data_IF_175833686310
#
_entry.id   IF_175833686310
#
_cell.length_a   1.000
_cell.length_b   1.000
_cell.length_c   1.000
_cell.angle_alpha   90.00
_cell.angle_beta   90.00
_cell.angle_gamma   90.00
#
_symmetry.space_group_name_H-M   'P 1'
#
loop_
_entity.id
_entity.type
_entity.pdbx_description
1 polymer ?
#
# COMPACT_ATOMS: atom_id res chain seq x y z
N UNK A 1 -17.27 8.91 22.05
CA UNK A 1 -18.79 9.08 21.85
C UNK A 1 -19.36 8.01 21.27
N UNK A 2 -20.91 8.02 21.06
CA UNK A 2 -21.32 6.71 20.18
C UNK A 2 -21.10 7.29 19.09
N UNK A 3 -20.42 6.42 17.75
CA UNK A 3 -21.00 6.80 16.62
C UNK A 3 -21.92 6.49 16.09
N UNK A 4 -22.53 7.60 15.27
CA UNK A 4 -23.60 7.70 14.32
C UNK A 4 -23.39 7.04 13.48
N UNK A 5 -24.01 5.53 13.40
CA UNK A 5 -24.09 5.18 12.32
C UNK A 5 -24.86 5.40 11.16
N UNK A 6 -25.83 5.97 11.27
CA UNK A 6 -26.53 6.91 10.09
C UNK A 6 -25.82 7.55 8.99
N UNK A 7 -24.77 8.44 9.59
CA UNK A 7 -23.93 8.56 8.96
C UNK A 7 -23.36 8.30 7.34
N UNK A 8 -23.02 6.91 8.12
CA UNK A 8 -22.96 5.70 6.49
C UNK A 8 -23.92 5.34 5.70
N UNK A 9 -24.58 5.61 5.86
CA UNK A 9 -26.27 5.39 4.98
C UNK A 9 -26.13 6.16 3.59
N UNK A 10 -26.02 7.76 3.54
CA UNK A 10 -25.86 8.27 2.77
C UNK A 10 -24.25 8.92 1.91
N UNK A 11 -23.18 8.05 2.22
CA UNK A 11 -22.07 7.97 1.76
C UNK A 11 -21.72 7.11 0.33
N UNK A 12 -21.42 7.60 -0.78
CA UNK A 12 -20.85 6.88 -1.97
C UNK A 12 -19.34 6.57 -1.60
N UNK A 13 -18.64 6.96 -0.97
CA UNK A 13 -17.07 6.65 -0.59
C UNK A 13 -16.51 7.09 0.80
N UNK A 14 -16.22 6.57 1.50
CA UNK A 14 -15.64 6.72 2.86
C UNK A 14 -14.04 6.43 2.80
N UNK A 15 -13.32 7.31 2.90
CA UNK A 15 -11.77 7.51 2.86
C UNK A 15 -11.91 7.04 4.68
N UNK A 16 -11.26 5.81 4.84
CA UNK A 16 -10.20 5.21 6.25
C UNK A 16 -8.98 5.05 6.47
N UNK A 17 -8.86 6.23 7.46
CA UNK A 17 -7.57 6.24 7.96
C UNK A 17 -6.85 4.75 8.42
N UNK A 18 -5.52 4.14 7.76
CA UNK A 18 -5.18 2.44 7.99
C UNK A 18 -5.24 2.28 9.49
N UNK A 19 -4.77 3.14 10.37
CA UNK A 19 -5.01 2.53 11.77
C UNK A 19 -6.89 1.91 12.06
N UNK A 20 -7.75 2.56 11.55
CA UNK A 20 -9.13 2.27 11.66
C UNK A 20 -9.29 0.76 10.97
N UNK A 21 -10.14 -0.19 11.63
CA UNK A 21 -10.01 -1.52 11.07
C UNK A 21 -11.36 -1.49 10.39
N UNK A 22 -11.41 -2.07 9.45
CA UNK A 22 -12.54 -2.77 8.32
C UNK A 22 -13.41 -3.65 8.43
N UNK A 23 -13.43 -4.33 9.80
CA UNK A 23 -14.55 -4.97 10.76
C UNK A 23 -15.00 -3.53 11.44
N UNK A 24 -14.65 -2.24 11.73
CA UNK A 24 -15.03 -1.17 12.60
C UNK A 24 -16.90 -0.79 11.98
N UNK A 25 -18.15 -1.45 13.22
CA UNK A 25 -19.02 -1.13 12.76
C UNK A 25 -20.00 -0.20 11.48
N UNK A 26 -19.07 1.23 11.82
CA UNK A 26 -19.47 2.45 10.89
C UNK A 26 -18.82 1.97 9.35
N UNK A 27 -17.61 1.22 9.17
CA UNK A 27 -17.12 1.00 7.77
C UNK A 27 -18.05 -0.39 7.21
N UNK A 28 -18.12 -1.33 8.32
CA UNK A 28 -18.86 -2.12 7.90
C UNK A 28 -20.33 -1.98 7.64
N UNK A 29 -20.98 -0.91 8.02
CA UNK A 29 -22.27 -0.63 7.45
C UNK A 29 -22.26 0.28 6.30
N UNK A 30 -21.27 1.15 5.99
CA UNK A 30 -21.04 2.18 4.63
C UNK A 30 -20.68 0.76 3.35
N UNK A 31 -19.94 -0.67 3.74
CA UNK A 31 -19.67 -0.85 3.04
C UNK A 31 -20.79 -2.04 2.28
N UNK A 32 -21.54 -2.71 3.24
CA UNK A 32 -22.86 -3.48 2.74
C UNK A 32 -23.83 -2.25 2.19
N UNK A 33 -23.72 -1.19 2.06
CA UNK A 33 -24.66 -0.19 1.32
C UNK A 33 -23.76 0.07 0.03
N UNK A 34 -23.14 -0.64 -0.19
CA UNK A 34 -22.35 -0.32 -1.68
C UNK A 34 -21.12 0.83 -1.68
N UNK A 35 -21.02 1.31 -0.47
CA UNK A 35 -19.99 2.48 -0.03
C UNK A 35 -18.41 1.85 -0.66
N UNK A 36 -17.92 2.86 -1.23
CA UNK A 36 -16.59 2.47 -1.37
C UNK A 36 -15.72 2.34 -0.67
N UNK A 37 -14.76 1.81 -0.11
CA UNK A 37 -13.90 1.83 1.27
C UNK A 37 -12.74 2.28 0.74
N UNK A 38 -11.82 3.33 1.26
CA UNK A 38 -10.76 3.76 0.32
C UNK A 38 -9.88 4.19 1.32
N UNK A 39 -8.30 3.93 1.13
CA UNK A 39 -7.22 4.65 1.83
C UNK A 39 -6.61 5.83 0.76
N UNK A 40 -5.66 6.56 2.17
CA UNK A 40 -4.90 8.09 1.72
C UNK A 40 -4.31 7.31 0.26
N UNK A 41 -3.70 6.20 0.10
CA UNK A 41 -2.87 5.44 -1.24
C UNK A 41 -3.87 5.31 -2.20
N UNK A 42 -5.14 5.49 -2.37
CA UNK A 42 -5.92 4.63 -3.63
C UNK A 42 -6.52 6.67 -3.81
N UNK A 43 -6.23 7.70 -3.25
CA UNK A 43 -6.26 8.88 -3.30
C UNK A 43 -5.08 9.49 -3.95
N UNK A 44 -4.05 8.95 -3.81
CA UNK A 44 -2.76 9.49 -4.29
C UNK A 44 -2.30 8.67 -5.71
N UNK A 45 -2.59 7.24 -6.28
CA UNK A 45 -2.90 6.60 -6.97
C UNK A 45 -3.66 7.09 -8.06
N UNK A 46 -4.50 8.25 -7.28
CA UNK A 46 -5.66 8.62 -8.57
C UNK A 46 -5.18 10.18 -8.88
N UNK A 47 -4.17 10.43 -7.74
CA UNK A 47 -3.99 12.03 -8.65
C UNK A 47 -2.46 12.38 -8.83
N UNK A 48 -1.68 10.84 -8.87
CA UNK A 48 -0.27 10.17 -9.12
C UNK A 48 -0.30 10.17 -11.47
N UNK A 49 0.39 11.33 -11.63
CA UNK A 49 1.48 11.38 -13.40
C UNK A 49 2.44 10.86 -13.68
N UNK A 50 3.26 10.61 -12.67
CA UNK A 50 4.75 9.78 -12.86
C UNK A 50 4.80 8.33 -12.38
N UNK A 51 6.08 8.07 -12.47
CA UNK A 51 5.97 6.28 -11.98
C UNK A 51 5.71 6.00 -10.46
N UNK A 52 5.14 5.15 -9.77
CA UNK A 52 5.47 5.05 -8.89
C UNK A 52 6.43 3.15 -8.06
N UNK A 53 7.18 3.50 -7.55
CA UNK A 53 7.57 1.91 -6.69
C UNK A 53 7.23 1.52 -5.77
N UNK A 54 6.81 1.08 -4.90
CA UNK A 54 6.34 0.46 -4.05
C UNK A 54 6.67 -0.93 -3.38
N UNK A 55 7.16 -0.38 -2.34
CA UNK A 55 8.24 -0.94 -1.10
C UNK A 55 7.16 -1.65 -0.27
N UNK A 56 7.41 -3.16 0.22
CA UNK A 56 6.53 -3.38 1.51
C UNK A 56 7.22 -4.60 1.95
N UNK A 57 7.00 -5.21 3.08
CA UNK A 57 7.84 -6.19 3.82
C UNK A 57 7.80 -6.02 5.34
N UNK A 58 8.12 -7.37 5.97
CA UNK A 58 7.91 -7.38 7.22
C UNK A 58 8.92 -6.16 8.36
N UNK A 59 10.28 -6.13 7.69
CA UNK A 59 11.33 -5.96 8.22
C UNK A 59 12.07 -4.97 6.66
N UNK A 60 12.82 -4.04 6.95
CA UNK A 60 13.56 -3.05 6.50
C UNK A 60 13.38 -2.19 5.74
N UNK A 61 11.71 -2.16 5.22
CA UNK A 61 11.17 -1.80 4.73
C UNK A 61 11.87 0.27 4.66
N UNK A 62 11.59 1.36 5.42
CA UNK A 62 12.01 1.97 6.02
C UNK A 62 13.12 2.08 5.11
N UNK A 63 14.57 1.48 5.60
CA UNK A 63 16.11 1.42 5.19
C UNK A 63 16.02 1.54 3.24
N UNK A 64 15.34 0.60 2.65
CA UNK A 64 14.84 0.32 1.51
C UNK A 64 14.50 1.52 0.76
N UNK A 65 13.61 2.25 1.27
CA UNK A 65 13.03 2.71 0.64
C UNK A 65 13.98 4.25 0.83
N UNK A 66 14.24 4.86 1.54
CA UNK A 66 15.28 5.64 1.78
C UNK A 66 16.83 5.66 1.13
N UNK A 67 17.21 4.73 1.00
CA UNK A 67 18.19 4.39 -0.14
C UNK A 67 18.26 3.55 -1.25
N UNK A 68 16.89 3.82 -1.65
CA UNK A 68 16.61 3.94 -3.48
C UNK A 68 16.27 5.14 -3.70
N UNK A 69 15.36 5.88 -2.49
CA UNK A 69 15.41 7.19 -2.91
C UNK A 69 16.97 8.29 -3.04
N UNK A 70 17.86 7.69 -1.99
CA UNK A 70 19.15 8.46 -2.27
C UNK A 70 19.93 7.95 -3.28
N UNK A 71 19.73 6.40 -3.59
CA UNK A 71 20.28 6.31 -5.06
C UNK A 71 19.97 6.94 -6.51
N UNK A 72 18.70 6.88 -6.49
CA UNK A 72 18.03 7.31 -7.92
C UNK A 72 18.53 9.27 -8.03
N UNK A 73 18.32 9.64 -6.61
CA UNK A 73 18.66 11.28 -6.54
C UNK A 73 20.32 11.47 -6.89
N UNK A 74 21.08 10.33 -6.68
CA UNK A 74 22.54 10.34 -6.56
C UNK A 74 22.83 10.08 -7.81
N UNK A 75 22.05 9.43 -9.06
CA UNK A 75 21.86 9.11 -10.66
C UNK A 75 21.23 10.27 -11.36
N UNK A 76 20.98 11.50 -10.67
CA UNK A 76 20.18 12.36 -11.37
C UNK A 76 18.71 11.95 -11.94
N UNK A 77 18.18 10.77 -11.41
CA UNK A 77 16.89 11.11 -11.12
C UNK A 77 15.86 11.65 -9.67
N UNK A 78 15.03 12.90 -10.32
CA UNK A 78 14.70 13.20 -9.08
C UNK A 78 13.25 12.26 -8.32
N UNK A 79 13.47 11.67 -7.14
CA UNK A 79 12.30 10.82 -6.50
C UNK A 79 12.20 11.34 -5.19
N UNK A 80 10.76 11.41 -5.57
CA UNK A 80 10.19 11.86 -3.67
C UNK A 80 10.28 10.50 -2.86
N UNK A 81 9.78 10.28 -1.89
CA UNK A 81 9.65 8.96 -0.58
C UNK A 81 8.84 9.75 0.32
N UNK A 82 8.25 8.56 0.91
CA UNK A 82 7.34 8.65 1.77
C UNK A 82 6.29 7.54 2.01
N UNK A 83 4.96 7.69 2.16
CA UNK A 83 4.00 6.67 2.26
C UNK A 83 3.72 6.38 3.93
N UNK A 84 4.08 5.42 3.80
CA UNK A 84 3.92 4.99 5.84
C UNK A 84 5.26 5.31 6.86
N UNK A 85 6.19 5.69 5.83
CA UNK A 85 7.37 6.03 6.55
C UNK A 85 7.72 7.35 6.24
N UNK A 86 8.03 8.28 7.03
CA UNK A 86 8.49 9.73 6.75
C UNK A 86 7.06 10.56 6.53
N UNK A 87 7.21 11.44 4.83
CA UNK A 87 6.08 12.13 4.48
C UNK A 87 5.07 11.34 4.03
N UNK A 88 3.85 11.72 4.63
CA UNK A 88 2.58 11.02 3.72
C UNK A 88 2.31 10.86 2.78
N UNK A 89 2.03 9.66 1.39
CA UNK A 89 2.14 9.84 0.19
C UNK A 89 1.22 11.52 -0.32
N UNK A 90 0.31 11.35 0.01
CA UNK A 90 -0.56 12.78 -0.41
C UNK A 90 0.27 13.57 -0.50
N UNK A 91 1.04 14.01 0.42
CA UNK A 91 2.18 15.17 0.57
C UNK A 91 3.24 15.29 -0.29
N UNK A 92 3.58 14.20 -1.33
CA UNK A 92 4.32 13.72 -2.16
C UNK A 92 3.88 14.66 -3.04
N UNK A 93 2.78 14.38 -3.45
CA UNK A 93 2.00 15.20 -4.85
C UNK A 93 2.14 16.53 -4.93
N UNK A 94 2.51 17.50 -3.93
CA UNK A 94 3.44 18.59 -4.40
C UNK A 94 4.69 19.15 -4.55
N UNK A 95 5.76 18.06 -4.80
CA UNK A 95 6.70 17.75 -5.24
C UNK A 95 6.60 17.27 -6.75
N UNK A 96 7.83 18.06 -7.29
CA UNK A 96 7.97 17.93 -9.01
C UNK A 96 8.94 16.66 -9.01
N UNK A 97 8.65 15.24 -8.78
CA UNK A 97 9.80 14.37 -9.19
C UNK A 97 9.31 13.39 -10.18
N UNK A 98 10.60 13.02 -11.24
CA UNK A 98 10.41 11.83 -12.15
C UNK A 98 9.91 10.44 -11.30
N UNK A 99 10.27 10.10 -10.13
CA UNK A 99 9.28 9.07 -9.66
C UNK A 99 9.15 9.38 -8.23
N UNK A 100 8.20 8.78 -7.73
CA UNK A 100 8.05 8.32 -6.25
C UNK A 100 8.17 7.12 -5.96
N UNK A 101 8.88 6.47 -4.60
CA UNK A 101 8.94 5.37 -3.60
C UNK A 101 8.32 5.08 -2.48
N UNK A 102 7.32 4.85 -2.39
CA UNK A 102 6.61 4.55 -1.32
C UNK A 102 6.72 3.34 -0.64
N UNK A 103 7.15 3.48 0.38
CA UNK A 103 6.59 2.37 1.93
C UNK A 103 5.17 2.25 2.10
N UNK A 104 4.84 1.31 1.62
CA UNK A 104 3.38 0.46 1.89
C UNK A 104 3.03 -0.52 3.11
N UNK A 105 2.65 -0.13 4.07
CA UNK A 105 2.48 -1.02 5.16
C UNK A 105 1.23 -2.12 4.25
N UNK A 106 1.47 -3.30 5.38
CA UNK A 106 -0.44 -4.18 5.05
C UNK A 106 -1.69 -3.84 5.30
N UNK A 107 -1.77 -2.72 6.31
CA UNK A 107 -2.81 -2.06 6.20
C UNK A 107 -3.60 -0.91 5.29
N UNK A 108 -2.48 -0.37 4.64
CA UNK A 108 -2.77 0.36 3.50
C UNK A 108 -3.15 -0.48 2.09
N UNK A 109 -2.33 -1.76 2.32
CA UNK A 109 -2.54 -2.19 0.78
C UNK A 109 -3.91 -3.35 1.60
N UNK A 110 -4.28 -3.73 2.53
CA UNK A 110 -5.65 -3.99 2.66
C UNK A 110 -6.66 -3.37 1.92
N UNK A 111 -6.47 -1.91 1.47
CA UNK A 111 -7.98 -0.86 1.60
C UNK A 111 -7.51 -1.00 0.06
N UNK A 112 -6.22 -0.61 -0.54
CA UNK A 112 -6.01 -0.63 -2.15
C UNK A 112 -6.39 -1.41 -2.87
N UNK A 113 -7.25 -0.86 -3.88
CA UNK A 113 -8.18 -1.98 -5.04
C UNK A 113 -7.09 -2.41 -5.71
N UNK A 114 -6.17 -1.49 -6.74
CA UNK A 114 -4.93 -2.34 -7.63
C UNK A 114 -3.85 -1.01 -7.82
N UNK A 115 -3.30 -0.69 -7.41
CA UNK A 115 -2.29 0.14 -7.07
C UNK A 115 -1.63 0.46 -8.96
N UNK A 116 -1.31 -0.36 -9.56
CA UNK A 116 -1.13 -0.39 -10.85
C UNK A 116 0.43 0.45 -10.23
N UNK A 117 1.78 -0.14 -9.75
CA UNK A 117 2.91 0.37 -9.82
C UNK A 117 3.80 0.07 -10.97
N UNK A 118 4.93 1.11 -11.41
CA UNK A 118 5.72 0.90 -12.30
C UNK A 118 6.76 -0.54 -11.68
N UNK A 119 6.95 -0.72 -10.53
CA UNK A 119 7.64 -1.73 -9.69
C UNK A 119 7.33 -2.17 -8.49
N UNK A 120 6.65 -3.26 -7.98
CA UNK A 120 6.39 -3.36 -6.73
C UNK A 120 7.49 -4.92 -6.00
N UNK A 121 7.53 -4.53 -4.91
CA UNK A 121 8.46 -5.88 -4.09
C UNK A 121 7.95 -6.07 -2.82
N UNK A 122 8.16 -7.04 -2.38
CA UNK A 122 7.95 -7.38 -0.63
C UNK A 122 9.22 -8.29 -0.12
N UNK A 123 10.05 -7.21 0.93
CA UNK A 123 11.30 -7.70 1.19
C UNK A 123 11.39 -8.94 1.91
N UNK A 124 10.41 -8.88 2.25
CA UNK A 124 10.35 -10.48 3.32
C UNK A 124 8.68 -10.52 4.21
N UNK A 125 8.63 -11.65 4.72
CA UNK A 125 7.65 -12.00 5.30
C UNK A 125 7.78 -13.00 6.40
N UNK A 126 7.91 -12.14 7.78
CA UNK A 126 8.27 -12.75 9.02
C UNK A 126 6.44 -12.68 9.70
N UNK A 127 6.21 -13.08 11.11
CA UNK A 127 5.29 -13.31 11.73
C UNK A 127 5.61 -12.01 12.44
N UNK A 128 4.40 -11.11 12.00
CA UNK A 128 4.48 -10.03 12.73
C UNK A 128 3.07 -9.07 12.56
N UNK A 129 2.76 -8.11 13.50
CA UNK A 129 1.15 -8.10 13.44
C UNK A 129 -0.10 -8.95 13.68
N UNK A 130 0.49 -9.73 14.24
CA UNK A 130 -0.79 -11.48 14.72
C UNK A 130 -1.38 -10.83 15.73
N UNK A 131 -1.66 -10.05 16.11
CA UNK A 131 -2.58 -9.04 17.42
C UNK A 131 -3.90 -8.37 16.13
N UNK A 132 -3.46 -8.29 14.99
CA UNK A 132 -4.35 -7.38 13.85
C UNK A 132 -4.55 -8.96 12.95
N UNK A 133 -4.02 -9.27 12.37
CA UNK A 133 -4.14 -10.81 11.33
C UNK A 133 -4.54 -11.99 12.34
N UNK A 134 -5.66 -12.95 12.14
CA UNK A 134 -5.96 -14.33 12.11
C UNK A 134 -4.36 -15.38 12.11
N UNK A 135 -3.91 -14.61 11.04
CA UNK A 135 -2.69 -15.61 10.94
C UNK A 135 -1.67 -15.31 9.84
N UNK A 136 -0.56 -15.58 9.93
CA UNK A 136 0.82 -15.01 9.05
C UNK A 136 -0.21 -15.61 7.34
N UNK A 137 -0.46 -15.99 6.95
CA UNK A 137 -1.23 -16.17 5.91
C UNK A 137 -2.26 -15.16 5.22
N UNK A 138 -2.89 -14.37 6.36
CA UNK A 138 -3.61 -13.43 5.89
C UNK A 138 -2.88 -12.18 5.92
N UNK A 139 -1.88 -12.10 6.73
CA UNK A 139 -0.78 -10.55 6.84
C UNK A 139 -0.23 -11.39 5.29
N UNK A 140 0.15 -12.37 5.08
CA UNK A 140 1.03 -12.24 3.59
C UNK A 140 0.08 -11.96 2.37
N UNK A 141 -1.11 -12.27 2.49
CA UNK A 141 -2.04 -11.97 1.35
C UNK A 141 -1.62 -10.62 1.06
N UNK A 142 -2.04 -10.09 2.12
CA UNK A 142 -2.46 -8.30 2.25
C UNK A 142 -0.99 -7.65 1.84
N UNK A 143 0.20 -8.06 2.15
CA UNK A 143 1.19 -7.64 1.29
C UNK A 143 1.29 -7.57 -0.11
N UNK A 144 1.03 -9.23 -0.02
CA UNK A 144 1.06 -9.29 -1.67
C UNK A 144 -0.17 -8.76 -2.31
N UNK A 145 -1.06 -7.83 -1.89
CA UNK A 145 -1.74 -7.17 -2.94
C UNK A 145 -1.26 -5.65 -3.46
N UNK A 146 0.29 -5.57 -3.37
CA UNK A 146 1.09 -4.62 -3.79
C UNK A 146 1.33 -5.06 -5.47
N UNK A 147 1.36 -6.24 -5.81
CA UNK A 147 1.40 -6.88 -6.98
C UNK A 147 0.30 -6.63 -7.80
N UNK A 148 -0.71 -6.38 -7.44
CA UNK A 148 -2.00 -5.84 -8.20
C UNK A 148 -1.68 -5.04 -9.09
N UNK A 149 -1.74 -5.46 -10.47
CA UNK A 149 -1.67 -4.42 -11.18
C UNK A 149 -0.18 -4.10 -11.78
N UNK A 150 0.73 -4.56 -10.88
CA UNK A 150 2.18 -3.83 -10.86
C UNK A 150 2.95 -4.53 -12.37
N UNK A 151 3.69 -3.72 -13.22
CA UNK A 151 4.23 -3.49 -14.01
C UNK A 151 5.71 -4.48 -14.28
N UNK A 152 6.23 -4.23 -13.33
CA UNK A 152 7.35 -4.94 -12.58
C UNK A 152 7.50 -5.66 -10.76
N UNK A 153 8.34 -6.50 -11.03
CA UNK A 153 7.87 -7.24 -9.86
C UNK A 153 9.29 -7.57 -9.53
N UNK A 154 9.79 -7.40 -8.23
CA UNK A 154 11.19 -7.52 -7.61
C UNK A 154 10.69 -8.43 -6.51
N UNK A 155 11.32 -9.95 -6.55
CA UNK A 155 11.55 -10.85 -5.46
C UNK A 155 12.52 -11.22 -5.13
N UNK A 156 12.74 -11.24 -3.62
CA UNK A 156 13.73 -12.03 -2.84
C UNK A 156 13.84 -13.61 -2.78
N UNK A 157 14.86 -14.09 -3.93
CA UNK A 157 14.98 -15.38 -4.71
C UNK A 157 15.40 -16.15 -3.00
N UNK A 158 15.97 -15.76 -2.15
CA UNK A 158 16.11 -16.49 -1.09
C UNK A 158 14.77 -17.00 0.00
N UNK A 159 13.96 -15.95 -0.34
CA UNK A 159 12.41 -16.45 0.44
C UNK A 159 10.99 -16.31 -0.34
N UNK A 160 11.20 -17.22 -0.40
CA UNK A 160 9.86 -17.94 -1.03
C UNK A 160 8.77 -17.16 -1.17
N UNK A 161 8.54 -16.91 0.29
CA UNK A 161 7.10 -15.82 0.68
C UNK A 161 7.07 -14.42 0.25
N UNK A 162 8.13 -13.80 -0.84
CA UNK A 162 7.95 -12.99 -1.49
C UNK A 162 7.91 -12.65 -2.96
N UNK A 163 8.04 -14.50 -3.66
CA UNK A 163 7.73 -14.47 -4.94
C UNK A 163 5.46 -14.43 -4.79
N UNK A 164 5.22 -13.52 -6.09
CA UNK A 164 3.75 -12.97 -6.18
C UNK A 164 3.12 -14.46 -6.36
N UNK A 165 2.01 -14.66 -5.38
CA UNK A 165 1.20 -15.76 -5.77
C UNK A 165 0.59 -15.41 -7.29
N UNK A 166 1.11 -15.80 -8.60
CA UNK A 166 0.77 -15.95 -9.95
C UNK A 166 -0.50 -16.51 -10.49
N UNK A 167 -1.46 -14.99 -10.88
CA UNK A 167 -2.29 -14.79 -11.26
C UNK A 167 -1.54 -14.47 -12.82
N UNK A 168 -1.87 -15.31 -13.88
CA UNK A 168 -1.01 -15.05 -15.49
C UNK A 168 -0.93 -13.31 -15.65
N UNK A 169 -1.60 -12.47 -14.96
CA UNK A 169 -1.38 -11.14 -15.54
C UNK A 169 -0.06 -10.64 -14.53
N UNK A 170 0.94 -10.93 -13.81
CA UNK A 170 2.21 -10.37 -13.89
C UNK A 170 3.24 -11.02 -14.34
N UNK A 171 4.22 -10.00 -14.87
CA UNK A 171 5.36 -10.35 -15.69
C UNK A 171 6.40 -10.21 -14.40
N UNK A 172 7.19 -11.33 -13.80
CA UNK A 172 8.88 -11.44 -13.56
C UNK A 172 9.16 -11.22 -14.20
#
# INVERSE_FOLDING_TARGET
GEVDLDFADDVTDMIVSPGVSLDHPLVARASARGCRIRGDIDLFMEAVQVPVIGITGSNGKSTVTALLGEMMNACDISASVGGNFGRPALDLLADNADYYVLELSSFQLERAEALGLEVATVLNVSADHLDRYPSLREYHQAKHRIFRRAKRVVANRDDPLTVPLISEEVRV
#
